data_IF_502523054723
#
_entry.id   IF_502523054723
#
_cell.length_a   1.000
_cell.length_b   1.000
_cell.length_c   1.000
_cell.angle_alpha   90.00
_cell.angle_beta   90.00
_cell.angle_gamma   90.00
#
_symmetry.space_group_name_H-M   'P 1'
#
loop_
_entity.id
_entity.type
_entity.pdbx_description
1 polymer ?
#
# COMPACT_ATOMS: atom_id res chain seq x y z
N UNK A 1 -7.13 -19.65 -28.82
CA UNK A 1 -8.02 -20.32 -29.60
C UNK A 1 -9.40 -19.58 -29.23
N UNK A 2 -10.70 -19.57 -30.02
CA UNK A 2 -11.11 -18.37 -29.39
C UNK A 2 -11.87 -18.74 -28.45
N UNK A 3 -12.22 -21.05 -27.85
CA UNK A 3 -12.45 -21.58 -26.70
C UNK A 3 -11.99 -20.48 -25.36
N UNK A 4 -11.11 -19.76 -25.42
CA UNK A 4 -10.26 -19.25 -24.11
C UNK A 4 -11.52 -18.04 -23.39
N UNK A 5 -11.63 -17.57 -24.87
CA UNK A 5 -13.18 -16.31 -24.00
C UNK A 5 -14.15 -17.01 -23.57
N UNK A 6 -14.57 -18.00 -24.14
CA UNK A 6 -16.09 -18.98 -23.43
C UNK A 6 -16.05 -19.08 -22.25
N UNK A 7 -14.50 -19.48 -21.47
CA UNK A 7 -14.48 -19.35 -20.54
C UNK A 7 -14.47 -18.34 -19.63
N UNK A 8 -14.41 -17.30 -19.86
CA UNK A 8 -14.05 -15.36 -19.72
C UNK A 8 -15.66 -15.10 -19.43
N UNK A 9 -16.35 -15.78 -20.44
CA UNK A 9 -18.15 -15.71 -20.36
C UNK A 9 -18.90 -16.17 -19.21
N UNK A 10 -18.69 -17.77 -18.83
CA UNK A 10 -19.43 -18.44 -17.82
C UNK A 10 -18.41 -17.83 -16.81
N UNK A 11 -17.14 -17.05 -16.12
CA UNK A 11 -16.48 -16.58 -15.40
C UNK A 11 -17.98 -15.41 -14.68
N UNK A 12 -18.30 -14.43 -15.90
CA UNK A 12 -19.28 -13.40 -16.11
C UNK A 12 -20.82 -13.90 -15.30
N UNK A 13 -21.08 -15.27 -15.07
CA UNK A 13 -22.06 -15.73 -14.98
C UNK A 13 -22.08 -16.43 -13.29
N UNK A 14 -20.70 -16.17 -13.06
CA UNK A 14 -20.37 -17.02 -11.59
C UNK A 14 -19.94 -15.50 -10.66
N UNK A 15 -19.91 -14.39 -11.19
CA UNK A 15 -19.79 -13.15 -10.12
C UNK A 15 -20.58 -12.79 -9.02
N UNK A 16 -21.58 -12.96 -8.84
CA UNK A 16 -22.37 -13.51 -7.52
C UNK A 16 -21.85 -13.90 -6.66
N UNK A 17 -20.99 -15.52 -7.02
CA UNK A 17 -20.47 -16.07 -6.05
C UNK A 17 -19.69 -15.66 -5.78
N UNK A 18 -18.89 -15.06 -6.45
CA UNK A 18 -17.41 -14.20 -6.13
C UNK A 18 -17.56 -13.60 -5.28
N UNK A 19 -18.56 -12.71 -4.77
CA UNK A 19 -18.67 -11.90 -3.88
C UNK A 19 -18.73 -12.77 -2.30
N UNK A 20 -19.57 -14.16 -2.49
CA UNK A 20 -19.25 -15.32 -1.19
C UNK A 20 -18.48 -15.53 -1.12
N UNK A 21 -17.91 -15.85 -2.11
CA UNK A 21 -15.88 -16.42 -1.75
C UNK A 21 -15.25 -15.26 -1.44
N UNK A 22 -14.77 -13.84 -1.93
CA UNK A 22 -13.67 -13.02 -1.60
C UNK A 22 -14.60 -12.12 0.28
N UNK A 23 -15.58 -12.62 0.25
CA UNK A 23 -15.95 -11.70 1.92
C UNK A 23 -15.09 -12.11 2.95
N UNK A 24 -15.60 -13.94 2.89
CA UNK A 24 -14.70 -14.80 4.35
C UNK A 24 -13.27 -14.14 3.89
N UNK A 25 -12.75 -14.11 2.64
CA UNK A 25 -11.14 -13.90 2.78
C UNK A 25 -10.77 -12.57 3.18
N UNK A 26 -11.31 -11.68 2.82
CA UNK A 26 -11.26 -10.36 3.10
C UNK A 26 -11.12 -10.21 4.66
N UNK A 27 -12.66 -10.67 5.07
CA UNK A 27 -12.63 -10.46 6.77
C UNK A 27 -11.69 -10.84 7.51
N UNK A 28 -10.49 -12.20 6.79
CA UNK A 28 -9.76 -12.57 7.58
C UNK A 28 -8.26 -12.31 7.40
N UNK A 29 -8.29 -11.13 6.26
CA UNK A 29 -7.16 -10.52 6.27
C UNK A 29 -7.47 -9.18 6.91
N UNK A 30 -8.34 -8.60 7.19
CA UNK A 30 -8.85 -7.23 7.69
C UNK A 30 -8.80 -7.76 9.24
N UNK A 31 -8.82 -9.02 10.22
CA UNK A 31 -9.04 -9.44 10.97
C UNK A 31 -7.30 -9.74 11.51
N UNK A 32 -6.28 -10.32 10.31
CA UNK A 32 -4.96 -10.04 10.78
C UNK A 32 -4.29 -8.65 11.23
N UNK A 33 -4.66 -7.30 10.18
CA UNK A 33 -4.53 -6.20 10.10
C UNK A 33 -5.11 -5.67 11.50
N UNK A 34 -5.89 -5.71 12.18
CA UNK A 34 -6.82 -5.36 13.36
C UNK A 34 -5.94 -6.33 14.48
N UNK A 35 -5.42 -7.58 14.82
CA UNK A 35 -4.48 -8.20 15.32
C UNK A 35 -2.95 -7.39 15.48
N UNK A 36 -2.53 -7.26 14.45
CA UNK A 36 -1.25 -6.27 14.28
C UNK A 36 -0.90 -4.67 15.00
N UNK A 37 -2.47 -4.35 14.43
CA UNK A 37 -2.30 -2.85 14.49
C UNK A 37 -3.37 -2.43 15.44
N UNK A 38 -4.39 -2.96 15.29
CA UNK A 38 -5.76 -2.31 16.34
C UNK A 38 -7.00 -2.41 15.36
N UNK A 39 -8.54 -2.56 15.76
CA UNK A 39 -9.45 -1.76 14.84
C UNK A 39 -9.57 -1.05 14.21
N UNK A 40 -9.09 0.25 15.28
CA UNK A 40 -8.99 1.69 14.74
C UNK A 40 -7.84 2.16 13.65
N UNK A 41 -6.88 1.42 13.80
CA UNK A 41 -6.08 1.18 12.82
C UNK A 41 -6.39 0.82 10.99
N UNK A 42 -6.79 -0.35 10.99
CA UNK A 42 -7.95 -1.50 9.85
C UNK A 42 -8.75 -0.32 9.86
N UNK A 43 -9.68 0.28 10.06
CA UNK A 43 -10.44 1.08 9.51
C UNK A 43 -10.13 2.46 8.91
N UNK A 44 -9.26 3.38 10.16
CA UNK A 44 -8.59 4.90 9.36
C UNK A 44 -7.53 4.93 8.92
N UNK A 45 -6.91 4.10 8.99
CA UNK A 45 -5.19 4.42 8.62
C UNK A 45 -4.91 5.17 7.45
N UNK A 46 -6.07 5.38 6.54
CA UNK A 46 -5.67 5.91 5.08
C UNK A 46 -6.28 7.19 5.38
N UNK A 47 -7.40 7.39 6.16
CA UNK A 47 -7.94 9.22 6.58
C UNK A 47 -6.92 9.97 6.87
N UNK A 48 -7.43 11.01 6.12
CA UNK A 48 -6.33 12.68 6.36
C UNK A 48 -4.90 12.48 5.65
N UNK A 49 -4.65 11.45 4.64
CA UNK A 49 -3.56 11.47 4.04
C UNK A 49 -3.83 12.05 2.67
N UNK A 50 -3.15 13.22 2.73
CA UNK A 50 -3.51 14.52 1.90
C UNK A 50 -2.32 13.48 0.17
N UNK A 51 -2.45 14.03 -0.50
CA UNK A 51 -1.76 13.57 -1.98
C UNK A 51 -0.31 13.56 -2.37
N UNK A 52 0.08 12.89 -2.69
CA UNK A 52 1.66 12.71 -2.58
C UNK A 52 2.27 14.11 -2.94
N UNK A 53 1.54 14.48 -4.22
CA UNK A 53 1.59 16.11 -4.78
C UNK A 53 1.98 17.06 -3.06
N UNK A 54 1.60 16.96 -2.38
CA UNK A 54 1.31 17.67 -1.52
C UNK A 54 2.09 17.42 -0.25
N UNK A 55 2.73 16.34 -0.41
CA UNK A 55 3.82 15.84 0.58
C UNK A 55 5.23 16.49 0.37
N UNK A 56 6.11 16.60 1.17
CA UNK A 56 7.48 16.96 1.05
C UNK A 56 8.06 15.98 0.07
N UNK A 57 8.83 16.55 -1.05
CA UNK A 57 9.81 15.48 -1.89
C UNK A 57 9.17 14.48 -2.29
N UNK A 58 7.24 14.66 -2.66
CA UNK A 58 6.46 13.98 -3.42
C UNK A 58 6.41 12.74 -3.09
N UNK A 59 7.04 12.47 -1.62
CA UNK A 59 6.61 11.23 -0.90
C UNK A 59 4.70 10.64 -0.79
N UNK A 60 4.95 9.15 -1.24
CA UNK A 60 3.80 8.42 -1.42
C UNK A 60 3.57 8.03 -0.31
N UNK A 61 2.95 8.59 0.77
CA UNK A 61 2.59 8.62 2.38
C UNK A 61 1.75 7.13 2.33
N UNK A 62 0.78 6.91 1.15
CA UNK A 62 -0.38 6.29 1.29
C UNK A 62 -0.12 4.40 1.25
N UNK A 63 0.68 4.89 -0.42
CA UNK A 63 1.29 4.07 -0.75
C UNK A 63 2.18 2.82 0.36
N UNK A 64 3.03 3.70 1.04
CA UNK A 64 3.94 3.60 2.19
C UNK A 64 3.60 3.07 3.03
N UNK A 65 2.74 3.29 4.03
CA UNK A 65 2.14 2.95 4.63
C UNK A 65 1.44 1.59 4.24
N UNK A 66 0.47 1.65 3.26
CA UNK A 66 -0.51 0.63 2.76
C UNK A 66 0.79 -0.80 2.99
N UNK A 67 1.71 -0.75 2.07
CA UNK A 67 3.11 -1.39 2.03
C UNK A 67 3.01 -2.06 3.18
N UNK A 68 3.82 -1.65 4.39
CA UNK A 68 4.15 -1.39 5.77
C UNK A 68 2.74 -2.06 6.62
N UNK A 69 1.53 -1.76 6.39
CA UNK A 69 0.43 -2.48 6.86
C UNK A 69 0.70 -3.80 6.62
N UNK A 70 0.77 -4.65 5.18
CA UNK A 70 0.59 -5.52 4.70
C UNK A 70 1.52 -6.29 5.55
N UNK A 71 2.99 -5.97 5.02
CA UNK A 71 4.47 -5.91 5.35
C UNK A 71 4.30 -6.79 6.72
N UNK A 72 3.73 -6.13 7.81
CA UNK A 72 3.38 -6.14 9.24
C UNK A 72 2.81 -6.94 9.53
N UNK A 73 1.17 -7.56 8.89
CA UNK A 73 -0.07 -7.68 9.50
C UNK A 73 -0.06 -9.63 8.67
N UNK A 74 0.92 -9.41 7.25
CA UNK A 74 0.45 -10.27 5.98
C UNK A 74 1.51 -11.13 5.79
N UNK A 75 2.64 -10.81 6.19
CA UNK A 75 3.65 -11.40 5.63
C UNK A 75 4.12 -10.95 4.37
N UNK A 76 3.64 -9.86 3.73
CA UNK A 76 4.36 -9.29 2.49
C UNK A 76 5.45 -8.99 2.08
N UNK A 77 6.66 -8.70 2.60
CA UNK A 77 7.63 -8.22 3.03
C UNK A 77 7.89 -8.01 1.38
N UNK A 78 8.42 -9.25 0.67
CA UNK A 78 9.06 -9.17 -0.55
C UNK A 78 8.12 -8.25 -1.72
N UNK A 79 6.95 -8.41 -1.65
CA UNK A 79 6.08 -7.76 -2.58
C UNK A 79 6.12 -6.35 -2.01
N UNK A 80 6.00 -5.98 -1.11
CA UNK A 80 6.59 -4.49 -0.70
C UNK A 80 7.91 -4.11 -0.73
N UNK A 81 8.72 -5.24 -0.97
CA UNK A 81 9.99 -3.94 -0.98
C UNK A 81 9.88 -3.96 -3.07
N UNK A 82 9.36 -5.26 -3.89
CA UNK A 82 9.49 -4.74 -5.05
C UNK A 82 8.35 -3.40 -5.30
N UNK A 83 7.24 -3.45 -4.53
CA UNK A 83 6.30 -2.20 -4.78
C UNK A 83 6.79 -0.78 -4.37
N UNK A 84 7.38 -0.80 -3.61
CA UNK A 84 7.96 0.04 -2.64
C UNK A 84 9.07 1.24 -3.86
N UNK A 85 10.13 -0.13 -4.67
CA UNK A 85 11.02 0.00 -5.34
C UNK A 85 10.79 0.52 -6.89
N UNK A 86 9.50 0.52 -6.69
CA UNK A 86 9.07 1.30 -8.33
C UNK A 86 8.50 2.48 -8.67
N UNK A 87 8.06 3.04 -7.05
CA UNK A 87 7.50 4.49 -6.97
C UNK A 87 8.74 5.44 -7.26
N UNK A 88 8.14 6.56 -8.73
CA UNK A 88 8.71 7.00 -9.07
C UNK A 88 7.45 8.24 -9.33
N UNK A 89 8.33 9.52 -9.11
CA UNK A 89 7.15 10.50 -8.89
C UNK A 89 6.76 10.99 -10.61
N UNK A 90 8.05 10.36 -11.63
CA UNK A 90 8.18 10.38 -12.97
C UNK A 90 6.67 9.78 -13.56
N UNK A 91 6.33 8.66 -12.77
CA UNK A 91 5.22 7.40 -13.29
C UNK A 91 3.82 7.63 -13.08
N UNK A 92 3.25 7.31 -14.07
CA UNK A 92 1.94 7.68 -13.84
C UNK A 92 0.87 6.51 -13.44
N UNK A 93 1.71 5.44 -13.39
CA UNK A 93 0.88 3.96 -12.88
C UNK A 93 1.48 4.00 -10.88
N UNK A 94 2.59 4.20 -11.00
CA UNK A 94 2.88 4.06 -9.60
C UNK A 94 3.86 5.57 -8.99
N UNK A 95 2.74 6.02 -8.80
CA UNK A 95 3.58 7.94 -8.88
C UNK A 95 3.65 8.00 -7.16
N UNK A 96 4.76 9.09 -7.26
CA UNK A 96 5.35 9.54 -6.26
C UNK A 96 6.26 9.08 -5.39
N UNK A 97 7.19 9.70 -4.64
CA UNK A 97 8.56 9.01 -4.18
C UNK A 97 8.52 8.13 -2.83
N UNK A 98 9.77 6.86 -2.83
CA UNK A 98 10.10 6.76 -1.74
C UNK A 98 10.66 7.18 -0.51
N UNK A 99 10.27 7.08 0.25
CA UNK A 99 10.68 7.56 1.73
C UNK A 99 11.99 8.40 1.44
N UNK A 100 12.32 10.10 1.40
CA UNK A 100 13.58 10.96 1.43
C UNK A 100 13.32 11.21 2.56
N UNK A 101 14.61 12.20 2.91
CA UNK A 101 14.42 12.57 4.34
C UNK A 101 13.69 13.93 4.11
N UNK A 102 12.81 14.19 5.52
CA UNK A 102 11.97 14.75 5.69
C UNK A 102 12.23 15.31 6.99
N UNK A 103 11.59 17.01 7.29
CA UNK A 103 11.64 17.28 8.49
C UNK A 103 9.79 17.05 9.18
N UNK A 104 10.10 16.52 10.62
CA UNK A 104 9.56 15.81 11.67
C UNK A 104 7.84 16.50 11.66
N UNK A 105 8.29 18.50 11.93
CA UNK A 105 7.08 19.37 12.30
C UNK A 105 6.59 19.30 10.83
N UNK A 106 7.24 19.87 9.75
CA UNK A 106 6.75 19.86 8.44
C UNK A 106 5.40 18.59 8.16
N UNK A 107 6.39 17.56 8.38
CA UNK A 107 5.10 16.39 8.17
C UNK A 107 4.38 15.94 8.99
N UNK A 108 4.16 15.89 10.21
CA UNK A 108 2.87 16.36 11.02
C UNK A 108 1.85 17.36 10.69
N UNK A 109 2.21 18.28 10.50
CA UNK A 109 2.11 19.34 9.65
C UNK A 109 0.75 18.97 8.67
N UNK A 110 1.48 18.30 7.55
CA UNK A 110 1.25 18.16 6.31
C UNK A 110 -0.50 17.20 6.97
N UNK A 111 0.45 16.22 7.80
CA UNK A 111 -0.47 14.74 8.23
C UNK A 111 -1.61 15.24 9.46
N UNK A 112 -1.96 16.90 9.48
CA UNK A 112 -2.80 17.11 10.70
C UNK A 112 -4.32 16.61 10.85
N UNK A 113 -4.70 16.26 9.63
CA UNK A 113 -6.18 15.53 9.44
C UNK A 113 -6.15 14.29 10.00
N UNK A 114 -5.42 13.09 9.69
CA UNK A 114 -5.26 12.46 9.94
C UNK A 114 -5.01 11.55 11.12
N UNK A 115 -5.88 10.93 11.89
CA UNK A 115 -5.77 10.20 13.70
C UNK A 115 -4.61 9.83 13.59
N UNK A 116 -3.70 9.37 12.57
CA UNK A 116 -2.65 8.57 13.14
C UNK A 116 -1.18 9.60 12.25
N UNK A 117 -1.37 10.28 12.34
CA UNK A 117 -0.24 11.44 11.96
C UNK A 117 1.18 11.29 12.76
N UNK A 118 0.87 10.96 13.84
CA UNK A 118 2.37 10.34 14.75
C UNK A 118 2.65 8.83 13.94
N UNK A 119 1.87 8.28 14.34
CA UNK A 119 2.38 6.99 13.81
C UNK A 119 2.60 6.37 12.23
N UNK A 120 2.00 7.20 11.56
CA UNK A 120 2.50 7.49 10.05
C UNK A 120 3.98 7.45 10.31
N UNK A 121 4.43 9.04 10.81
CA UNK A 121 5.36 9.73 10.85
C UNK A 121 6.93 8.41 11.26
N UNK A 122 6.33 7.34 11.99
CA UNK A 122 7.10 6.41 12.73
C UNK A 122 7.24 5.10 11.63
N UNK A 123 6.09 5.14 11.00
CA UNK A 123 6.65 4.17 9.75
C UNK A 123 7.14 4.54 8.60
N UNK A 124 6.92 5.74 8.44
CA UNK A 124 8.00 6.28 7.15
C UNK A 124 9.10 6.36 7.53
N UNK A 125 9.52 6.24 8.34
CA UNK A 125 11.39 6.11 9.83
C UNK A 125 11.61 4.76 9.08
N UNK A 126 10.72 3.66 9.66
CA UNK A 126 10.93 1.98 9.54
C UNK A 126 10.93 1.39 8.14
N UNK A 127 9.93 2.19 7.19
CA UNK A 127 10.19 2.11 5.80
C UNK A 127 11.34 1.57 5.11
N UNK A 128 12.09 3.04 4.75
CA UNK A 128 13.30 2.59 3.69
C UNK A 128 14.06 1.40 4.74
N UNK A 129 14.29 1.36 5.90
CA UNK A 129 15.25 0.21 6.07
C UNK A 129 14.45 -0.89 6.11
N UNK A 130 13.57 -1.30 6.16
CA UNK A 130 12.18 -2.58 5.74
C UNK A 130 12.50 -2.62 3.90
N UNK A 131 12.20 -1.67 3.69
CA UNK A 131 12.07 -1.71 1.87
C UNK A 131 13.00 -1.19 1.19
N UNK A 132 13.74 -0.54 1.65
CA UNK A 132 14.81 0.05 0.57
C UNK A 132 16.02 -0.83 0.45
N UNK A 133 15.56 -1.99 0.66
CA UNK A 133 17.02 -3.12 0.05
C UNK A 133 17.20 -3.48 -1.40
N UNK A 134 17.94 -3.96 -1.61
CA UNK A 134 18.44 -4.12 -3.34
C UNK A 134 17.55 -3.87 -4.38
N UNK A 135 17.76 -3.09 -5.49
CA UNK A 135 16.86 -2.48 -6.54
C UNK A 135 16.68 -3.76 -7.14
N UNK A 136 14.89 -4.48 -7.14
CA UNK A 136 14.60 -5.03 -8.19
C UNK A 136 14.49 -4.77 -9.32
N UNK A 137 15.39 -5.05 -10.47
CA UNK A 137 15.31 -4.80 -11.94
C UNK A 137 13.95 -5.08 -12.42
N UNK A 138 13.34 -4.04 -13.12
CA UNK A 138 12.26 -4.14 -13.45
C UNK A 138 12.41 -5.29 -14.96
N UNK A 139 11.11 -5.78 -14.78
CA UNK A 139 10.88 -7.02 -15.85
C UNK A 139 10.48 -6.96 -17.21
N UNK A 140 11.15 -5.75 -17.54
CA UNK A 140 10.51 -5.15 -18.68
C UNK A 140 12.59 -5.15 -19.81
N UNK A 141 13.18 -5.70 -19.52
CA UNK A 141 14.01 -6.17 -20.08
C UNK A 141 14.14 -7.86 -20.81
N UNK A 142 13.43 -7.98 -21.86
CA UNK A 142 13.37 -9.75 -22.53
C UNK A 142 13.05 -9.09 -24.04
#
# INVERSE_FOLDING_TARGET
RPSDFDLHCETVERMDEATELVAPIEARLLQEVAKAFGEDWRDTWHLGIPEWEEIPHSINVRDIVRLWTWAKALDMVEFGKWRYNMLDPADHWIPGARVQEFDTEVMLRKLADSPHAKKIVEILRGAEEMFGGEKVSRLSEG
#
